data_IF_274751512966
#
_entry.id   IF_274751512966
#
_cell.length_a   1.000
_cell.length_b   1.000
_cell.length_c   1.000
_cell.angle_alpha   90.00
_cell.angle_beta   90.00
_cell.angle_gamma   90.00
#
_symmetry.space_group_name_H-M   'P 1'
#
loop_
_entity.id
_entity.type
_entity.pdbx_description
1 polymer ?
#
# COMPACT_ATOMS: atom_id res chain seq x y z
N UNK A 1 -3.77 33.01 -22.55
CA UNK A 1 -3.72 31.64 -22.99
C UNK A 1 -3.49 30.96 -21.37
N UNK A 2 -3.96 29.83 -21.16
CA UNK A 2 -4.65 29.48 -20.03
C UNK A 2 -3.56 28.08 -20.00
N UNK A 3 -3.11 28.41 -19.04
CA UNK A 3 -2.13 27.12 -18.77
C UNK A 3 -3.35 26.23 -17.49
N UNK A 4 -3.43 24.78 -18.51
CA UNK A 4 -4.61 23.79 -17.87
C UNK A 4 -3.75 23.42 -16.34
N UNK A 5 -4.46 23.35 -15.32
CA UNK A 5 -4.07 22.45 -14.30
C UNK A 5 -3.26 20.74 -14.65
N UNK A 6 -2.86 20.40 -14.65
CA UNK A 6 -1.82 19.25 -14.28
C UNK A 6 -2.81 18.26 -13.22
N UNK A 7 -3.88 18.37 -13.09
CA UNK A 7 -4.41 17.78 -12.50
C UNK A 7 -4.96 16.41 -13.37
N UNK A 8 -4.03 14.76 -13.19
CA UNK A 8 -4.72 13.56 -14.64
C UNK A 8 -3.51 12.21 -14.01
N UNK A 9 -3.80 11.85 -12.60
CA UNK A 9 -3.12 11.15 -12.24
C UNK A 9 -3.61 9.82 -13.74
N UNK A 10 -2.10 9.52 -14.71
CA UNK A 10 -2.56 8.49 -15.54
C UNK A 10 -2.20 7.64 -14.44
N UNK A 11 -2.66 6.51 -14.30
CA UNK A 11 -2.56 5.29 -13.67
C UNK A 11 -1.88 4.23 -14.93
N UNK A 12 -0.29 4.84 -15.49
CA UNK A 12 -0.11 4.07 -16.22
C UNK A 12 0.94 2.78 -16.03
N UNK A 13 0.98 1.59 -16.22
CA UNK A 13 1.80 0.87 -16.18
C UNK A 13 3.31 1.17 -16.30
N UNK A 14 4.07 0.89 -15.12
CA UNK A 14 5.45 1.65 -15.10
C UNK A 14 6.40 0.83 -15.13
N UNK A 15 6.14 -0.74 -15.90
CA UNK A 15 7.34 -1.57 -16.05
C UNK A 15 8.11 -1.42 -17.23
N UNK A 16 9.17 -1.90 -17.09
CA UNK A 16 10.56 -1.34 -18.20
C UNK A 16 10.72 0.24 -18.41
N UNK A 17 10.44 1.04 -17.22
CA UNK A 17 10.39 2.38 -17.59
C UNK A 17 11.50 2.99 -16.63
N UNK A 18 12.07 4.21 -17.11
CA UNK A 18 12.71 4.55 -16.05
C UNK A 18 11.93 6.09 -15.43
N UNK A 19 12.31 6.70 -14.04
CA UNK A 19 11.63 8.31 -13.44
C UNK A 19 12.42 8.70 -13.02
N UNK A 20 12.77 10.08 -12.87
CA UNK A 20 12.93 11.08 -12.06
C UNK A 20 11.99 11.31 -11.03
N UNK A 21 12.56 11.14 -9.91
CA UNK A 21 11.40 10.96 -8.42
C UNK A 21 12.48 12.34 -7.36
N UNK A 22 11.44 13.34 -6.74
CA UNK A 22 11.72 13.58 -5.23
C UNK A 22 11.19 12.87 -4.36
N UNK A 23 9.62 12.40 -4.50
CA UNK A 23 8.91 11.11 -4.13
C UNK A 23 8.05 10.55 -4.68
N UNK A 24 7.95 9.27 -4.26
CA UNK A 24 6.66 8.54 -4.87
C UNK A 24 6.28 7.41 -3.95
N UNK A 25 5.07 6.75 -4.25
CA UNK A 25 4.12 5.51 -3.73
C UNK A 25 4.25 4.73 -4.55
N UNK A 26 5.12 3.51 -4.85
CA UNK A 26 5.02 2.61 -5.37
C UNK A 26 3.79 1.64 -5.21
N UNK A 27 2.94 0.99 -5.86
CA UNK A 27 2.30 -0.38 -5.47
C UNK A 27 1.90 -1.52 -6.71
N UNK A 28 1.38 -2.61 -6.02
CA UNK A 28 1.41 -3.41 -6.85
C UNK A 28 -0.64 -3.56 -6.27
N UNK A 29 -1.19 -3.51 -7.63
CA UNK A 29 -2.65 -3.85 -7.92
C UNK A 29 -3.26 -4.98 -7.54
N UNK A 30 -4.85 -5.24 -7.21
CA UNK A 30 -5.19 -6.87 -7.05
C UNK A 30 -5.34 -6.76 -8.85
N UNK A 31 -5.28 -7.82 -9.02
CA UNK A 31 -6.08 -8.53 -10.61
C UNK A 31 -7.32 -8.31 -10.43
N UNK A 32 -8.26 -7.71 -11.86
CA UNK A 32 -9.67 -7.61 -12.12
C UNK A 32 -10.32 -8.73 -11.33
N UNK A 33 -9.78 -9.72 -11.13
CA UNK A 33 -10.77 -11.76 -11.05
C UNK A 33 -10.19 -11.85 -10.05
N UNK A 34 -9.18 -11.38 -9.18
CA UNK A 34 -8.83 -11.86 -7.86
C UNK A 34 -8.01 -10.73 -7.12
N UNK A 35 -8.31 -10.77 -5.42
CA UNK A 35 -8.05 -9.91 -4.65
C UNK A 35 -5.87 -9.86 -4.15
N UNK A 36 -5.45 -10.75 -5.37
CA UNK A 36 -3.97 -10.61 -5.64
C UNK A 36 -3.19 -9.88 -6.53
N UNK A 37 -2.11 -9.59 -6.37
CA UNK A 37 -1.05 -9.24 -7.87
C UNK A 37 -1.21 -10.36 -8.85
N UNK A 38 -0.88 -10.19 -9.76
CA UNK A 38 -0.99 -10.67 -11.14
C UNK A 38 0.24 -11.86 -11.67
N UNK A 39 -0.16 -13.08 -12.10
CA UNK A 39 1.03 -14.25 -12.43
C UNK A 39 2.05 -13.83 -13.62
N UNK A 40 3.35 -14.58 -13.85
CA UNK A 40 4.15 -13.98 -14.45
C UNK A 40 4.80 -12.78 -14.90
N UNK A 41 4.66 -11.81 -14.07
CA UNK A 41 5.09 -10.83 -13.88
C UNK A 41 6.71 -10.78 -14.25
N UNK A 42 7.63 -9.53 -15.12
CA UNK A 42 9.13 -9.57 -14.96
C UNK A 42 8.98 -7.92 -14.91
N UNK A 43 8.66 -7.47 -14.01
CA UNK A 43 9.05 -5.50 -14.02
C UNK A 43 10.50 -5.25 -13.17
N UNK A 44 10.79 -4.59 -14.56
CA UNK A 44 11.80 -3.46 -13.68
C UNK A 44 11.43 -2.19 -14.09
N UNK A 45 11.72 -1.19 -12.67
CA UNK A 45 11.68 -0.06 -13.06
C UNK A 45 12.52 0.21 -11.79
N UNK A 46 13.04 1.77 -12.80
CA UNK A 46 14.44 2.64 -12.54
C UNK A 46 13.99 4.07 -11.80
N UNK A 47 14.24 4.45 -10.70
CA UNK A 47 13.92 5.59 -10.17
C UNK A 47 15.20 6.81 -9.87
N UNK A 48 15.11 7.58 -10.07
CA UNK A 48 16.56 8.08 -10.02
C UNK A 48 16.40 9.63 -9.45
N UNK A 49 17.21 9.70 -8.40
CA UNK A 49 16.90 11.48 -7.84
C UNK A 49 17.59 12.53 -8.95
N UNK A 50 16.98 13.67 -9.02
CA UNK A 50 17.19 14.85 -9.60
C UNK A 50 18.74 15.40 -9.05
N UNK A 51 18.99 16.15 -7.83
CA UNK A 51 20.33 16.27 -7.14
C UNK A 51 21.23 14.76 -7.50
N UNK A 52 22.46 15.24 -7.42
CA UNK A 52 23.31 14.36 -7.40
C UNK A 52 23.99 13.84 -5.71
N UNK A 53 23.61 14.24 -5.01
CA UNK A 53 24.09 14.23 -3.88
C UNK A 53 22.78 13.75 -3.11
N UNK A 54 21.63 13.60 -3.26
CA UNK A 54 20.81 13.15 -2.98
C UNK A 54 20.63 11.64 -3.00
N UNK A 55 20.59 10.75 -1.93
CA UNK A 55 20.39 9.36 -1.56
C UNK A 55 18.55 9.07 -1.62
N UNK A 56 18.54 7.59 -1.67
CA UNK A 56 17.12 7.52 -2.29
C UNK A 56 16.86 6.35 -1.00
N UNK A 57 15.43 6.79 0.21
CA UNK A 57 15.35 5.68 0.57
C UNK A 57 13.84 5.06 0.31
N UNK A 58 14.20 3.92 1.09
CA UNK A 58 13.07 2.84 0.27
C UNK A 58 12.71 1.84 1.71
N UNK A 59 11.18 2.35 2.08
CA UNK A 59 10.25 2.36 2.80
C UNK A 59 9.62 1.14 2.68
N UNK A 60 9.05 -0.12 3.31
CA UNK A 60 8.43 -0.51 2.42
C UNK A 60 7.27 -0.96 3.38
N UNK A 61 5.74 -0.45 3.40
CA UNK A 61 5.19 -0.30 4.19
C UNK A 61 4.50 -1.09 4.38
N UNK A 62 4.04 -2.08 3.74
CA UNK A 62 3.73 -3.81 3.32
C UNK A 62 3.89 -4.07 2.17
N UNK A 63 4.45 -5.86 2.70
CA UNK A 63 4.45 -6.79 1.43
C UNK A 63 3.89 -8.06 1.45
N UNK A 64 3.26 -8.77 0.75
CA UNK A 64 2.24 -9.38 1.07
C UNK A 64 2.38 -10.60 -0.51
N UNK A 65 3.57 -11.11 -0.64
CA UNK A 65 3.80 -11.98 -1.28
C UNK A 65 3.93 -13.33 -1.33
N UNK A 66 3.66 -13.93 -2.49
CA UNK A 66 3.42 -15.76 -2.13
C UNK A 66 4.70 -16.21 -1.50
N UNK A 67 4.59 -17.18 -0.54
CA UNK A 67 6.21 -17.50 0.09
C UNK A 67 6.06 -18.89 0.29
N UNK A 68 5.77 -19.74 -0.29
CA UNK A 68 5.80 -21.45 -0.57
C UNK A 68 7.00 -21.88 0.36
N UNK A 69 8.28 -21.08 0.76
CA UNK A 69 9.28 -21.29 0.56
C UNK A 69 10.05 -20.91 2.01
N UNK A 70 8.74 -19.89 2.97
CA UNK A 70 9.27 -19.54 4.17
C UNK A 70 10.60 -18.33 4.49
N UNK A 71 10.59 -17.62 3.12
CA UNK A 71 11.86 -16.33 3.04
C UNK A 71 12.93 -17.13 2.03
N UNK A 72 12.76 -18.23 1.56
CA UNK A 72 14.08 -18.94 1.27
C UNK A 72 13.83 -19.44 -0.57
N UNK A 73 14.47 -18.14 -1.39
CA UNK A 73 13.91 -18.24 -3.06
C UNK A 73 13.01 -18.19 -3.15
N UNK A 74 12.38 -17.10 -3.04
CA UNK A 74 10.93 -16.40 -3.09
C UNK A 74 11.17 -16.11 -4.98
N UNK A 75 9.84 -17.35 -5.09
CA UNK A 75 9.59 -17.48 -6.54
C UNK A 75 9.24 -16.03 -6.89
N UNK A 76 8.02 -15.54 -6.43
CA UNK A 76 7.68 -14.14 -6.22
C UNK A 76 8.30 -13.27 -5.44
N UNK A 77 8.76 -11.94 -6.11
CA UNK A 77 9.93 -11.69 -5.32
C UNK A 77 9.67 -9.76 -5.32
N UNK A 78 10.05 -9.09 -4.70
CA UNK A 78 10.49 -7.44 -4.51
C UNK A 78 11.75 -7.26 -4.22
N UNK A 79 12.47 -6.77 -5.16
CA UNK A 79 14.00 -7.09 -4.75
C UNK A 79 14.51 -5.52 -5.31
N UNK A 80 15.34 -4.85 -5.00
CA UNK A 80 15.93 -3.78 -5.11
C UNK A 80 17.46 -3.58 -5.07
N UNK A 81 17.90 -2.33 -5.95
CA UNK A 81 19.44 -2.24 -6.56
C UNK A 81 19.66 -1.24 -6.41
N UNK A 82 21.32 -0.41 -5.82
CA UNK A 82 21.36 0.69 -6.25
C UNK A 82 21.90 0.97 -7.41
N UNK A 83 21.50 0.53 -8.29
CA UNK A 83 22.50 0.85 -9.42
C UNK A 83 20.96 1.23 -10.87
N UNK A 84 21.09 1.82 -11.83
CA UNK A 84 20.37 1.54 -13.10
C UNK A 84 20.09 0.16 -13.56
N UNK A 85 21.60 -0.23 -13.33
CA UNK A 85 21.84 -1.89 -13.87
C UNK A 85 22.02 -3.04 -12.87
N UNK A 86 21.05 -3.89 -13.02
CA UNK A 86 20.74 -4.89 -12.22
C UNK A 86 21.73 -5.83 -12.04
N UNK A 87 22.64 -5.92 -10.94
CA UNK A 87 23.54 -7.18 -10.88
C UNK A 87 23.32 -7.64 -9.37
N UNK A 88 24.09 -8.50 -9.25
CA UNK A 88 24.03 -9.33 -7.73
C UNK A 88 24.85 -8.22 -6.94
N UNK A 89 25.80 -7.74 -7.75
CA UNK A 89 26.79 -6.88 -6.08
C UNK A 89 26.15 -5.67 -5.73
N UNK A 90 25.33 -5.08 -6.46
CA UNK A 90 24.35 -4.17 -6.39
C UNK A 90 22.83 -4.48 -5.89
N UNK A 91 22.42 -5.74 -5.53
CA UNK A 91 21.37 -5.86 -4.55
C UNK A 91 21.30 -5.36 -3.14
N UNK A 92 20.42 -4.54 -3.02
CA UNK A 92 20.03 -4.04 -1.52
C UNK A 92 19.35 -4.95 -0.57
N UNK A 93 19.95 -5.56 0.68
CA UNK A 93 19.31 -6.36 1.59
C UNK A 93 18.30 -5.88 1.94
N UNK A 94 17.24 -6.63 1.60
CA UNK A 94 15.79 -6.14 1.89
C UNK A 94 15.17 -7.88 2.12
N UNK A 95 14.29 -7.72 2.55
CA UNK A 95 12.87 -8.94 2.35
C UNK A 95 12.47 -8.62 1.14
N UNK A 96 12.24 -9.90 0.39
CA UNK A 96 11.86 -10.25 -1.04
C UNK A 96 10.60 -10.54 -1.35
N UNK A 97 9.92 -11.25 -0.30
CA UNK A 97 8.75 -12.07 -0.23
C UNK A 97 8.32 -12.54 1.16
N UNK A 98 7.03 -12.72 0.75
CA UNK A 98 6.12 -13.46 2.21
C UNK A 98 4.95 -12.14 3.23
N UNK A 99 4.92 -12.29 4.10
CA UNK A 99 3.74 -11.50 4.63
C UNK A 99 4.93 -10.56 5.92
N UNK A 100 5.23 -9.22 5.35
CA UNK A 100 5.73 -8.25 6.55
C UNK A 100 5.14 -8.06 7.45
N UNK A 101 5.17 -8.25 8.91
CA UNK A 101 4.19 -7.52 9.93
C UNK A 101 4.10 -6.29 10.04
N UNK A 102 2.96 -5.58 10.21
CA UNK A 102 2.55 -4.05 10.91
C UNK A 102 3.92 -3.24 11.73
N UNK A 103 4.26 -4.39 12.72
CA UNK A 103 5.71 -3.85 13.32
C UNK A 103 7.19 -4.23 13.09
N UNK A 104 6.95 -4.53 11.56
CA UNK A 104 8.32 -4.61 10.30
C UNK A 104 8.16 -3.87 9.33
N UNK A 105 8.43 -2.19 9.58
CA UNK A 105 8.67 -1.20 8.70
C UNK A 105 10.02 -1.65 7.94
N UNK A 106 9.96 -2.14 7.18
CA UNK A 106 11.72 -2.25 6.48
C UNK A 106 11.89 -0.93 6.22
N UNK A 107 12.88 -0.20 6.41
CA UNK A 107 13.67 0.79 5.67
C UNK A 107 15.48 0.03 5.02
N UNK A 108 15.45 1.00 3.81
CA UNK A 108 17.01 0.49 3.18
C UNK A 108 17.25 2.10 2.64
N UNK A 109 18.65 1.92 2.41
CA UNK A 109 18.89 3.33 1.89
C UNK A 109 19.76 3.15 0.81
N UNK A 110 20.09 3.58 -0.74
CA UNK A 110 20.35 3.48 -1.81
C UNK A 110 21.47 4.84 -1.78
N UNK A 111 22.62 4.60 -1.41
CA UNK A 111 23.40 5.68 -1.48
C UNK A 111 23.72 6.42 -2.87
N UNK A 112 23.17 5.96 -4.07
CA UNK A 112 23.77 6.49 -5.09
C UNK A 112 22.94 7.41 -6.13
N UNK A 113 21.68 8.03 -5.76
CA UNK A 113 20.48 8.58 -6.10
C UNK A 113 19.54 7.72 -6.80
N UNK A 114 20.16 6.50 -6.95
CA UNK A 114 19.42 5.52 -8.10
C UNK A 114 19.01 4.65 -7.33
N UNK A 115 17.86 4.03 -7.27
CA UNK A 115 17.40 2.68 -7.12
C UNK A 115 16.60 2.07 -8.60
N UNK A 116 16.55 0.54 -8.67
CA UNK A 116 16.18 -0.09 -9.74
C UNK A 116 15.03 -1.06 -8.52
N UNK A 117 13.60 -1.07 -8.79
CA UNK A 117 12.95 -2.01 -8.40
C UNK A 117 12.41 -3.09 -9.37
N UNK A 118 12.55 -4.41 -8.87
CA UNK A 118 12.55 -5.68 -10.21
C UNK A 118 11.25 -6.03 -9.37
N UNK A 119 10.21 -6.31 -9.82
CA UNK A 119 8.83 -7.29 -9.42
C UNK A 119 9.13 -7.99 -10.15
N UNK A 120 9.45 -9.77 -9.68
CA UNK A 120 8.90 -10.81 -10.80
C UNK A 120 7.87 -11.66 -10.30
N UNK A 121 7.50 -12.51 -10.43
CA UNK A 121 6.24 -13.33 -9.92
C UNK A 121 5.85 -14.52 -11.07
N UNK A 122 5.48 -15.69 -10.53
CA UNK A 122 5.90 -17.58 -11.26
C UNK A 122 4.75 -17.28 -11.60
N UNK A 123 4.67 -18.50 -12.42
CA UNK A 123 3.22 -18.97 -12.79
C UNK A 123 2.15 -19.76 -12.04
N UNK A 124 2.56 -19.65 -11.02
CA UNK A 124 1.73 -19.89 -9.80
C UNK A 124 0.78 -19.75 -9.51
N UNK A 125 -0.37 -20.35 -8.38
CA UNK A 125 -0.88 -19.94 -7.33
C UNK A 125 -0.42 -18.48 -6.54
N UNK A 126 -0.16 -17.48 -7.53
CA UNK A 126 -0.69 -16.12 -6.81
C UNK A 126 -1.28 -16.00 -5.46
N UNK A 127 -0.85 -15.37 -4.55
CA UNK A 127 -1.45 -15.42 -3.51
C UNK A 127 -0.99 -14.27 -2.35
N UNK A 128 -1.75 -13.14 -2.00
CA UNK A 128 -1.07 -12.07 -1.31
C UNK A 128 -1.97 -10.87 -1.54
N UNK A 129 -1.87 -9.65 -1.04
CA UNK A 129 -2.04 -8.12 -1.19
C UNK A 129 -1.07 -7.40 -1.96
N UNK A 130 0.22 -8.10 -2.03
CA UNK A 130 1.27 -7.38 -3.34
C UNK A 130 1.94 -6.38 -2.36
N UNK A 131 2.06 -5.27 -2.86
CA UNK A 131 3.24 -4.52 -2.06
C UNK A 131 2.91 -2.73 -2.20
N UNK A 132 3.59 -1.85 -1.44
CA UNK A 132 3.35 -0.79 -1.19
C UNK A 132 4.94 -0.23 -0.59
N UNK A 133 5.36 0.69 -1.23
CA UNK A 133 6.71 1.16 -0.84
C UNK A 133 6.57 2.68 -1.41
N UNK A 134 7.33 3.45 -0.22
CA UNK A 134 7.88 4.73 -0.35
C UNK A 134 9.16 5.04 -0.67
N UNK A 135 9.01 5.90 -1.78
CA UNK A 135 10.79 5.74 -2.34
C UNK A 135 10.99 7.50 -2.18
N UNK A 136 11.93 8.47 -1.12
CA UNK A 136 12.13 9.20 -0.90
C UNK A 136 13.69 9.36 -1.55
N UNK A 137 13.55 10.71 -2.32
CA UNK A 137 15.11 10.99 -2.08
C UNK A 137 14.95 12.42 -1.57
N UNK A 138 16.71 12.26 -0.32
CA UNK A 138 16.92 12.96 0.57
C UNK A 138 18.11 13.08 0.39
N UNK A 139 19.03 14.37 1.41
CA UNK A 139 19.83 14.16 1.75
C UNK A 139 20.24 14.62 2.93
N UNK A 140 21.59 14.75 3.81
CA UNK A 140 22.09 15.13 5.38
C UNK A 140 22.06 16.94 4.98
N UNK A 141 21.53 17.82 5.39
CA UNK A 141 22.30 18.97 5.76
C UNK A 141 23.61 19.32 5.79
N UNK A 142 24.20 20.29 5.83
CA UNK A 142 26.19 20.25 6.20
C UNK A 142 25.67 22.01 6.69
N UNK A 143 26.37 22.26 7.30
CA UNK A 143 26.95 23.25 8.09
C UNK A 143 27.24 24.74 6.31
N UNK A 144 27.17 24.20 4.80
CA UNK A 144 27.84 24.98 4.26
C UNK A 144 26.30 24.89 3.06
N UNK A 145 25.83 23.86 3.25
CA UNK A 145 24.54 23.23 2.37
C UNK A 145 23.27 23.31 3.73
N UNK A 146 22.31 24.15 3.93
CA UNK A 146 21.65 23.85 5.24
C UNK A 146 20.50 23.15 4.00
N UNK A 147 19.27 22.49 4.61
CA UNK A 147 18.17 22.44 3.70
C UNK A 147 17.38 23.81 3.94
N UNK A 148 16.60 24.18 2.41
CA UNK A 148 16.01 26.09 2.00
C UNK A 148 17.16 26.41 1.65
N UNK A 149 17.58 26.39 0.73
CA UNK A 149 18.61 26.79 -0.38
C UNK A 149 18.12 28.01 -1.05
N UNK A 150 16.77 27.55 -1.22
CA UNK A 150 15.99 28.26 -2.27
C UNK A 150 14.65 28.33 -2.42
N UNK A 151 14.44 27.80 -0.89
CA UNK A 151 12.82 27.51 -0.47
C UNK A 151 12.37 25.97 -1.49
N UNK A 152 13.57 25.33 -2.04
CA UNK A 152 12.83 24.44 -2.46
C UNK A 152 12.90 23.01 -1.83
N UNK A 153 13.48 23.27 -0.67
CA UNK A 153 13.80 21.84 -0.02
C UNK A 153 13.06 22.14 1.96
N UNK A 154 12.36 21.00 2.47
CA UNK A 154 11.88 21.03 3.79
C UNK A 154 13.22 20.28 4.43
N UNK A 155 13.08 20.84 5.71
CA UNK A 155 13.74 20.21 6.93
C UNK A 155 12.81 19.10 7.93
N UNK A 156 12.73 17.87 7.84
CA UNK A 156 12.39 16.91 8.53
C UNK A 156 12.59 17.44 9.88
N UNK A 157 12.11 16.61 10.87
CA UNK A 157 12.20 17.00 12.51
C UNK A 157 13.45 16.22 13.04
N UNK A 158 13.70 14.50 11.68
CA UNK A 158 14.77 14.05 12.18
C UNK A 158 16.33 14.45 11.45
N UNK A 159 16.26 15.78 11.11
CA UNK A 159 17.36 16.51 10.66
C UNK A 159 17.46 16.28 8.98
N UNK A 160 16.50 15.60 7.85
CA UNK A 160 16.88 15.55 6.93
C UNK A 160 16.07 16.39 6.02
N UNK A 161 16.94 16.69 4.51
CA UNK A 161 16.04 17.49 3.60
C UNK A 161 15.25 16.42 2.64
N UNK A 162 13.98 16.64 1.87
CA UNK A 162 13.31 16.33 1.36
C UNK A 162 12.75 17.97 0.83
N UNK A 163 12.38 17.06 -0.76
CA UNK A 163 11.43 18.44 -1.51
C UNK A 163 10.59 18.77 -0.70
N UNK A 164 10.26 20.06 -1.12
CA UNK A 164 8.45 21.00 -0.62
C UNK A 164 7.67 20.39 -1.42
N UNK A 165 7.47 19.59 -2.36
CA UNK A 165 6.58 19.10 -3.58
C UNK A 165 5.93 18.08 -2.59
N UNK A 166 6.94 17.62 -1.28
CA UNK A 166 6.46 16.19 -1.04
C UNK A 166 5.56 16.63 0.57
N UNK A 167 5.78 18.10 0.52
CA UNK A 167 4.56 18.38 2.23
C UNK A 167 3.28 18.08 1.68
N UNK A 168 2.60 17.27 2.33
CA UNK A 168 0.91 17.23 2.81
C UNK A 168 0.42 16.58 1.51
N UNK A 169 1.05 15.58 1.05
CA UNK A 169 0.97 15.10 -0.24
C UNK A 169 0.03 13.39 0.32
N UNK A 170 0.25 13.33 1.22
CA UNK A 170 -0.20 11.86 2.02
C UNK A 170 0.00 10.82 2.04
N UNK A 171 1.76 11.04 1.67
CA UNK A 171 2.55 9.97 1.70
C UNK A 171 3.41 10.32 2.80
N UNK A 172 4.15 9.51 3.94
CA UNK A 172 4.94 10.05 4.43
C UNK A 172 6.19 10.01 4.00
N UNK A 173 6.83 10.52 3.61
CA UNK A 173 8.63 10.60 2.72
C UNK A 173 9.48 10.92 4.01
N UNK A 174 8.93 11.97 5.27
CA UNK A 174 9.84 12.21 6.14
C UNK A 174 9.94 10.69 7.13
N UNK A 175 10.98 9.65 7.71
CA UNK A 175 10.90 9.08 8.63
C UNK A 175 9.87 9.32 9.90
N UNK A 176 9.74 10.59 10.31
CA UNK A 176 9.29 10.65 11.56
C UNK A 176 7.61 11.41 10.85
N UNK A 177 7.61 11.58 9.82
CA UNK A 177 6.66 11.81 8.88
C UNK A 177 5.86 13.25 9.30
N UNK A 178 6.98 14.03 9.80
CA UNK A 178 6.76 15.76 10.41
C UNK A 178 6.27 16.05 8.86
N UNK A 179 6.61 15.63 7.28
CA UNK A 179 6.33 16.21 6.39
C UNK A 179 4.32 16.19 6.09
N UNK A 180 4.25 15.28 7.24
CA UNK A 180 2.33 15.24 7.27
C UNK A 180 2.09 15.71 8.00
N UNK A 181 2.81 16.75 8.96
CA UNK A 181 2.18 16.81 10.30
C UNK A 181 1.32 18.11 10.43
N UNK A 182 0.76 18.52 10.67
CA UNK A 182 -0.65 19.86 11.14
C UNK A 182 0.09 21.03 11.94
N UNK A 183 1.13 20.88 12.12
CA UNK A 183 1.78 21.80 13.37
C UNK A 183 3.03 21.91 12.20
N UNK A 184 3.49 21.55 11.43
CA UNK A 184 4.75 22.08 10.92
C UNK A 184 4.10 22.18 9.24
N UNK A 185 4.04 21.49 8.61
CA UNK A 185 3.72 22.05 7.10
C UNK A 185 2.25 21.80 6.74
N UNK A 186 1.40 20.96 7.21
CA UNK A 186 0.07 20.87 6.54
C UNK A 186 -0.73 22.13 7.86
N UNK A 187 -1.29 23.27 7.42
CA UNK A 187 -2.31 23.82 7.57
C UNK A 187 -3.23 23.67 6.75
N UNK A 188 -4.83 23.15 7.41
CA UNK A 188 -5.74 22.76 6.60
C UNK A 188 -6.17 24.24 6.08
N UNK A 189 -5.46 24.38 4.13
CA UNK A 189 -6.27 24.84 3.47
C UNK A 189 -6.58 23.78 2.50
N UNK A 190 -8.16 23.52 2.96
CA UNK A 190 -9.04 23.09 2.01
C UNK A 190 -8.48 22.02 1.08
N UNK A 191 -8.80 20.63 1.34
CA UNK A 191 -8.52 19.84 0.52
C UNK A 191 -10.14 20.14 -0.16
N UNK A 192 -10.53 20.03 -1.61
CA UNK A 192 -10.99 20.50 -2.65
C UNK A 192 -11.31 21.55 -3.75
N UNK A 193 -10.46 21.65 -4.47
CA UNK A 193 -10.34 22.52 -5.66
C UNK A 193 -11.75 21.94 -6.13
N UNK A 194 -12.73 22.31 -5.87
CA UNK A 194 -14.20 22.45 -6.97
C UNK A 194 -14.63 23.45 -6.41
N UNK A 195 -14.84 24.42 -8.06
CA UNK A 195 -16.29 25.33 -7.51
C UNK A 195 -17.31 25.40 -6.96
N UNK A 196 -17.45 25.89 -6.24
CA UNK A 196 -19.21 26.75 -6.34
C UNK A 196 -19.27 28.08 -5.10
N UNK A 197 -19.73 28.58 -5.66
CA UNK A 197 -20.16 29.98 -5.22
C UNK A 197 -20.54 30.69 -3.42
N UNK A 198 -20.30 32.25 -3.37
CA UNK A 198 -20.86 32.98 -2.37
C UNK A 198 -22.06 32.16 -2.26
N UNK A 199 -22.47 31.50 -0.61
CA UNK A 199 -23.09 32.36 -0.31
C UNK A 199 -23.04 32.68 1.39
N UNK A 200 -23.31 33.41 1.79
CA UNK A 200 -24.10 34.12 3.05
C UNK A 200 -23.13 33.20 4.36
N UNK A 201 -22.65 33.80 5.47
CA UNK A 201 -22.14 33.42 6.59
C UNK A 201 -23.65 33.23 7.58
N UNK A 202 -23.43 32.05 8.26
CA UNK A 202 -24.16 32.23 9.53
C UNK A 202 -23.27 31.28 10.60
N UNK A 203 -22.83 31.94 11.43
CA UNK A 203 -22.22 30.85 12.53
C UNK A 203 -23.23 30.28 13.55
N UNK A 204 -22.96 28.89 13.21
CA UNK A 204 -23.34 27.98 14.36
C UNK A 204 -22.30 27.19 15.12
N UNK A 205 -21.50 27.67 16.20
CA UNK A 205 -20.57 26.70 17.02
C UNK A 205 -21.34 25.31 17.47
N UNK A 206 -21.04 24.47 16.64
CA UNK A 206 -20.85 23.08 17.15
C UNK A 206 -20.59 22.61 18.35
N UNK A 207 -20.95 22.83 19.31
CA UNK A 207 -19.93 22.35 20.68
C UNK A 207 -20.22 20.55 20.63
N UNK A 208 -18.91 19.90 21.09
CA UNK A 208 -18.49 18.30 21.06
C UNK A 208 -19.79 18.07 21.76
N UNK A 209 -20.75 17.29 20.27
CA UNK A 209 -21.62 16.46 21.36
C UNK A 209 -21.10 14.91 21.98
N UNK A 210 -19.72 14.97 22.38
CA UNK A 210 -19.12 13.20 23.28
C UNK A 210 -20.04 13.28 24.17
N UNK A 211 -21.41 12.54 24.41
CA UNK A 211 -21.47 11.32 25.48
C UNK A 211 -22.96 10.54 24.69
N UNK A 212 -23.58 9.65 24.55
CA UNK A 212 -24.47 9.20 24.40
C UNK A 212 -24.44 7.49 24.21
N UNK A 213 -22.63 7.15 23.75
CA UNK A 213 -22.84 5.36 23.20
C UNK A 213 -22.16 5.15 24.48
N UNK A 214 -22.33 5.71 25.70
CA UNK A 214 -21.69 4.08 26.82
C UNK A 214 -23.17 4.09 27.48
N UNK A 215 -24.73 4.22 27.84
CA UNK A 215 -25.53 4.40 28.01
C UNK A 215 -26.63 3.00 27.10
N UNK A 216 -26.11 3.14 25.58
CA UNK A 216 -26.52 2.07 24.62
C UNK A 216 -25.87 0.67 24.33
N UNK A 217 -24.06 0.69 25.16
CA UNK A 217 -23.84 -0.23 25.44
C UNK A 217 -24.37 -1.21 27.25
N UNK A 218 -24.55 -0.23 27.80
CA UNK A 218 -25.02 -0.84 28.58
C UNK A 218 -26.92 -1.40 28.83
N UNK A 219 -26.93 -0.46 27.89
CA UNK A 219 -28.69 -1.42 27.44
C UNK A 219 -28.70 -2.71 26.82
N UNK A 220 -27.63 -2.75 26.09
CA UNK A 220 -27.84 -4.16 25.16
C UNK A 220 -27.37 -5.33 26.00
N UNK A 221 -25.92 -4.98 27.12
CA UNK A 221 -25.65 -5.82 28.22
C UNK A 221 -26.50 -6.52 28.95
N UNK A 222 -27.80 -5.30 29.11
CA UNK A 222 -28.81 -5.82 30.59
C UNK A 222 -29.63 -6.84 29.42
N UNK A 223 -29.78 -6.57 28.26
CA UNK A 223 -30.89 -7.36 27.35
C UNK A 223 -30.22 -8.40 26.96
N UNK A 224 -29.02 -8.88 26.82
CA UNK A 224 -28.64 -9.98 26.87
C UNK A 224 -28.26 -10.93 28.01
N UNK A 225 -28.29 -9.87 29.01
CA UNK A 225 -28.12 -11.37 30.16
C UNK A 225 -29.72 -11.52 30.74
N UNK A 226 -30.48 -10.62 30.19
CA UNK A 226 -31.68 -11.38 30.72
C UNK A 226 -32.73 -11.84 29.83
N UNK A 227 -31.52 -11.81 28.44
CA UNK A 227 -32.49 -13.25 27.37
C UNK A 227 -31.45 -14.53 28.14
N UNK A 228 -30.20 -14.58 28.53
CA UNK A 228 -29.83 -15.52 29.28
C UNK A 228 -30.90 -16.37 30.43
N UNK A 229 -30.80 -15.38 31.26
CA UNK A 229 -31.40 -15.62 32.12
C UNK A 229 -33.17 -16.22 31.57
N UNK A 230 -33.87 -15.64 31.30
CA UNK A 230 -34.98 -16.30 30.53
C UNK A 230 -34.83 -17.65 29.66
N UNK A 231 -33.88 -17.77 28.58
CA UNK A 231 -33.63 -18.98 28.32
C UNK A 231 -32.96 -20.64 29.68
N UNK A 232 -32.18 -19.91 30.59
CA UNK A 232 -32.10 -20.74 31.84
C UNK A 232 -33.27 -21.20 32.77
N UNK A 233 -34.34 -20.15 32.66
CA UNK A 233 -35.16 -20.60 33.41
C UNK A 233 -35.83 -21.35 32.72
N UNK A 234 -36.56 -21.31 31.10
CA UNK A 234 -37.20 -21.87 30.72
C UNK A 234 -36.51 -23.72 30.29
N UNK A 235 -35.40 -23.47 29.98
CA UNK A 235 -34.42 -25.06 30.12
C UNK A 235 -34.93 -25.45 31.32
N UNK A 236 -34.22 -25.00 32.80
CA UNK A 236 -35.06 -25.63 33.70
C UNK A 236 -36.44 -26.27 34.42
N UNK A 237 -37.12 -25.17 33.33
CA UNK A 237 -38.85 -25.45 33.10
C UNK A 237 -39.04 -26.90 32.40
N UNK A 238 -38.31 -26.58 31.25
CA UNK A 238 -38.43 -27.67 30.16
C UNK A 238 -37.73 -29.00 30.73
N UNK A 239 -36.65 -29.01 31.56
CA UNK A 239 -36.11 -30.61 32.06
C UNK A 239 -36.86 -30.99 33.08
N UNK A 240 -37.72 -30.50 33.84
CA UNK A 240 -38.48 -30.76 34.81
C UNK A 240 -39.80 -31.38 34.18
N UNK A 241 -40.01 -31.42 32.85
CA UNK A 241 -41.28 -31.86 32.55
C UNK A 241 -41.12 -32.98 31.25
N UNK A 242 -39.97 -33.22 30.82
CA UNK A 242 -39.02 -34.19 29.93
C UNK A 242 -38.34 -35.35 30.65
N UNK A 243 -39.02 -36.22 31.32
CA UNK A 243 -38.04 -37.64 31.46
C UNK A 243 -38.81 -38.71 30.62
N UNK A 244 -38.13 -38.84 29.63
CA UNK A 244 -38.38 -40.54 28.68
C UNK A 244 -37.11 -40.56 28.13
N UNK A 245 -36.56 -42.02 28.33
CA UNK A 245 -35.38 -42.30 27.33
C UNK A 245 -35.95 -43.06 26.64
N UNK A 246 -35.31 -42.79 24.57
CA UNK A 246 -35.33 -43.42 23.67
C UNK A 246 -33.84 -43.53 22.85
N UNK A 247 -33.57 -44.59 22.21
CA UNK A 247 -32.34 -45.25 21.99
C UNK A 247 -31.56 -44.75 20.98
N UNK A 248 -30.61 -45.32 20.58
CA UNK A 248 -29.40 -45.12 19.60
C UNK A 248 -29.92 -46.44 18.50
N UNK A 249 -29.55 -45.50 17.72
CA UNK A 249 -29.52 -46.12 16.26
C UNK A 249 -28.44 -45.91 15.65
N UNK A 250 -27.48 -46.43 15.14
CA UNK A 250 -26.34 -46.52 14.28
C UNK A 250 -26.65 -46.10 13.06
N UNK A 251 -26.07 -45.49 12.10
CA UNK A 251 -26.03 -45.37 10.61
C UNK A 251 -24.29 -44.89 9.67
N UNK A 252 -24.45 -45.63 8.91
CA UNK A 252 -23.50 -45.98 7.93
C UNK A 252 -22.22 -44.77 7.67
N UNK A 253 -20.70 -44.48 7.46
CA UNK A 253 -20.41 -44.14 6.29
C UNK A 253 -20.57 -44.65 5.28
N UNK A 254 -20.70 -43.66 4.18
CA UNK A 254 -20.64 -43.86 2.53
C UNK A 254 -19.27 -43.07 1.90
N UNK A 255 -18.39 -43.92 1.76
CA UNK A 255 -17.29 -43.35 0.67
C UNK A 255 -17.80 -42.95 -0.67
N UNK A 256 -16.89 -42.17 -1.62
CA UNK A 256 -17.34 -41.99 -2.64
C UNK A 256 -16.36 -41.70 -3.36
N UNK A 257 -15.93 -42.56 -4.22
CA UNK A 257 -14.46 -42.68 -5.38
C UNK A 257 -14.76 -41.60 -6.71
N UNK A 258 -13.85 -40.99 -6.89
CA UNK A 258 -13.38 -40.72 -8.72
C UNK A 258 -14.79 -40.99 -9.46
N UNK A 259 -14.53 -39.48 -10.27
CA UNK A 259 -14.95 -39.44 -11.56
C UNK A 259 -14.31 -38.00 -12.19
N UNK A 260 -13.34 -38.29 -13.20
CA UNK A 260 -12.26 -38.08 -14.23
C UNK A 260 -13.16 -37.32 -14.96
N UNK A 261 -13.06 -36.39 -16.15
CA UNK A 261 -13.26 -36.20 -16.93
C UNK A 261 -13.63 -34.45 -17.35
N UNK A 262 -12.73 -33.35 -18.01
CA UNK A 262 -13.12 -32.31 -18.76
C UNK A 262 -12.76 -32.45 -20.36
N UNK A 263 -13.38 -32.60 -21.58
CA UNK A 263 -12.40 -31.85 -22.76
C UNK A 263 -11.74 -31.31 -22.93
N UNK A 264 -11.11 -30.88 -23.72
CA UNK A 264 -10.01 -29.50 -24.03
C UNK A 264 -10.80 -28.68 -25.14
N UNK A 265 -10.93 -27.69 -24.90
CA UNK A 265 -11.44 -26.47 -26.45
C UNK A 265 -10.27 -25.51 -26.28
N UNK A 266 -9.14 -25.09 -27.51
CA UNK A 266 -8.76 -24.05 -27.83
C UNK A 266 -9.47 -22.50 -27.99
N UNK A 267 -8.91 -21.43 -28.94
CA UNK A 267 -8.68 -20.51 -28.00
C UNK A 267 -9.83 -19.29 -28.81
N UNK A 268 -10.79 -18.72 -28.24
CA UNK A 268 -11.06 -17.31 -28.92
C UNK A 268 -10.57 -15.83 -28.07
N UNK A 269 -9.73 -15.79 -29.63
CA UNK A 269 -9.74 -13.53 -28.87
C UNK A 269 -10.52 -13.06 -28.70
N UNK A 270 -10.62 -12.17 -28.10
CA UNK A 270 -11.05 -11.03 -27.59
C UNK A 270 -10.30 -10.32 -26.50
N UNK A 271 -10.20 -8.87 -27.55
CA UNK A 271 -9.35 -8.10 -27.29
C UNK A 271 -9.30 -7.18 -25.65
N UNK A 272 -7.83 -7.99 -24.88
CA UNK A 272 -8.00 -7.24 -23.64
C UNK A 272 -7.60 -6.12 -23.22
N UNK A 273 -8.21 -5.32 -22.92
CA UNK A 273 -8.33 -4.39 -21.84
C UNK A 273 -6.79 -4.36 -21.35
N UNK A 274 -6.11 -3.54 -21.52
CA UNK A 274 -4.63 -3.51 -20.73
C UNK A 274 -5.11 -3.19 -19.55
N UNK A 275 -4.56 -4.15 -18.56
CA UNK A 275 -4.61 -4.12 -17.29
C UNK A 275 -3.51 -4.23 -16.79
N UNK A 276 -3.45 -2.60 -16.14
CA UNK A 276 -2.45 -1.93 -15.39
C UNK A 276 -1.82 -2.96 -14.14
N UNK A 277 -0.31 -3.19 -13.60
CA UNK A 277 -0.21 -4.19 -12.90
C UNK A 277 0.50 -3.42 -11.73
N UNK A 278 1.45 -2.74 -12.03
CA UNK A 278 2.37 -1.74 -10.84
C UNK A 278 2.19 -0.34 -11.15
N UNK A 279 2.14 0.43 -10.37
CA UNK A 279 1.54 1.78 -10.27
C UNK A 279 2.04 2.62 -9.69
N UNK A 280 2.65 3.64 -9.95
CA UNK A 280 3.49 4.96 -9.39
C UNK A 280 2.62 5.81 -9.37
N UNK A 281 2.05 5.73 -7.87
CA UNK A 281 1.14 6.73 -7.28
C UNK A 281 2.12 8.31 -6.99
N UNK A 282 1.56 9.52 -6.98
CA UNK A 282 2.00 10.45 -5.93
C UNK A 282 3.64 10.35 -6.20
N UNK A 283 3.76 10.21 -7.29
CA UNK A 283 5.19 10.37 -8.26
C UNK A 283 5.43 12.00 -8.56
N UNK A 284 6.07 12.41 -7.05
CA UNK A 284 6.57 14.13 -7.31
C UNK A 284 7.97 14.02 -7.97
N UNK A 285 8.00 14.50 -9.06
CA UNK A 285 8.62 15.10 -10.18
C UNK A 285 9.10 16.07 -10.66
N UNK A 286 10.23 17.06 -10.85
CA UNK A 286 10.43 18.62 -11.41
C UNK A 286 11.05 18.10 -12.86
N UNK A 287 10.44 16.73 -13.41
CA UNK A 287 10.78 16.29 -14.42
C UNK A 287 10.42 15.31 -15.45
N UNK A 288 9.52 14.77 -16.56
CA UNK A 288 9.30 13.64 -17.13
C UNK A 288 10.16 12.28 -16.75
N UNK A 289 9.39 11.36 -17.25
CA UNK A 289 9.53 9.93 -17.91
C UNK A 289 11.34 9.85 -18.52
N UNK A 290 12.29 8.82 -17.70
CA UNK A 290 13.64 8.81 -18.27
C UNK A 290 14.04 8.72 -19.90
N UNK A 291 12.85 9.11 -20.89
CA UNK A 291 12.88 9.04 -21.83
C UNK A 291 13.47 10.00 -23.09
N UNK A 292 14.18 10.91 -22.10
CA UNK A 292 14.73 12.14 -23.27
C UNK A 292 16.69 11.92 -22.76
N UNK A 293 16.49 11.30 -22.03
CA UNK A 293 18.16 11.72 -21.02
C UNK A 293 19.21 10.08 -21.78
N UNK A 294 19.80 10.53 -22.82
CA UNK A 294 20.74 9.45 -23.12
C UNK A 294 22.14 8.86 -22.47
N UNK A 295 22.30 9.78 -21.77
CA UNK A 295 23.35 9.65 -20.35
C UNK A 295 22.95 8.53 -19.41
N UNK A 296 21.83 8.16 -19.84
CA UNK A 296 22.32 6.21 -19.15
C UNK A 296 22.72 5.08 -20.04
N UNK A 297 23.35 5.48 -21.24
CA UNK A 297 23.75 4.20 -22.07
C UNK A 297 25.09 4.14 -22.03
#
# INVERSE_FOLDING_TARGET
>A
MTSAPIDGIKRSNVCGDGYRIEGALLKSYPYAKSESYLPYEDCYMTFKSRRQDNQIRIRILSLDLNDIHGGVNCLDSLRFYKSAYVNRLDKLNTVECGQLTEKERFTVISPTGIVTAHFSTDGGNVSGNGFRVVLTAFRSPNKTHPCDENNEEFLCSNQECISNILLCDGVPHCLDESDESPHRSCTSSNAESSNSGNIESNNRTRTSKRQHWRGILIAAFLLIILSVFIFFLVYFVCRRFFRSPVPLMKSERKNYATILNSPKTGPKTTTATTTTQVILENNKSTGKRLDDDYSLL
#
